data_IF_155348305281
#
_entry.id   IF_155348305281
#
_cell.length_a   1.000
_cell.length_b   1.000
_cell.length_c   1.000
_cell.angle_alpha   90.00
_cell.angle_beta   90.00
_cell.angle_gamma   90.00
#
_symmetry.space_group_name_H-M   'P 1'
#
loop_
_entity.id
_entity.type
_entity.pdbx_description
1 polymer ?
#
# COMPACT_ATOMS: atom_id res chain seq x y z
N UNK A 1 -8.01 -18.27 17.06
CA UNK A 1 -9.14 -17.13 16.73
C UNK A 1 -8.89 -17.29 15.32
N UNK A 2 -9.97 -17.22 14.96
CA UNK A 2 -10.32 -16.55 13.10
C UNK A 2 -9.91 -15.64 12.42
N UNK A 3 -9.28 -15.92 11.54
CA UNK A 3 -9.05 -15.43 10.08
C UNK A 3 -9.45 -13.74 9.90
N UNK A 4 -10.77 -13.53 10.13
CA UNK A 4 -11.06 -12.38 10.21
C UNK A 4 -10.79 -11.47 11.26
N UNK A 5 -11.06 -12.15 12.59
CA UNK A 5 -10.87 -11.64 13.94
C UNK A 5 -9.33 -10.79 13.43
N UNK A 6 -8.44 -12.12 13.08
CA UNK A 6 -6.81 -11.03 13.02
C UNK A 6 -6.94 -10.11 12.02
N UNK A 7 -7.77 -10.02 10.93
CA UNK A 7 -7.75 -9.28 9.75
C UNK A 7 -8.19 -7.81 10.04
N UNK A 8 -9.58 -7.87 11.14
CA UNK A 8 -9.50 -7.13 11.82
C UNK A 8 -9.26 -6.24 12.66
N UNK A 9 -8.34 -7.03 13.65
CA UNK A 9 -7.09 -6.36 14.45
C UNK A 9 -6.45 -5.64 13.61
N UNK A 10 -5.80 -6.45 12.52
CA UNK A 10 -4.78 -5.43 11.51
C UNK A 10 -5.15 -4.12 11.10
N UNK A 11 -6.71 -3.89 10.34
CA UNK A 11 -7.11 -2.74 10.49
C UNK A 11 -7.14 -1.85 10.64
N UNK A 12 -8.16 -2.46 12.29
CA UNK A 12 -7.79 -1.41 13.56
C UNK A 12 -6.92 -0.88 13.55
N UNK A 13 -5.55 -1.57 13.66
CA UNK A 13 -4.08 -0.85 14.38
C UNK A 13 -3.92 -0.05 12.97
N UNK A 14 -3.68 -0.64 11.71
CA UNK A 14 -3.49 0.76 10.65
C UNK A 14 -3.93 1.90 10.96
N UNK A 15 -5.51 1.80 10.84
CA UNK A 15 -6.52 2.72 11.37
C UNK A 15 -5.54 3.97 12.61
N UNK A 16 -5.91 2.82 13.18
CA UNK A 16 -5.09 3.91 14.62
C UNK A 16 -3.82 4.69 14.53
N UNK A 17 -2.74 4.14 13.48
CA UNK A 17 -1.19 4.32 13.33
C UNK A 17 -1.45 5.16 12.23
N UNK A 18 -2.56 5.34 10.94
CA UNK A 18 -2.75 6.04 9.94
C UNK A 18 -3.20 7.44 10.30
N UNK A 19 -3.84 8.20 11.63
CA UNK A 19 -4.17 9.34 12.12
C UNK A 19 -3.22 10.13 11.98
N UNK A 20 -2.10 10.31 12.02
CA UNK A 20 -1.07 11.14 11.51
C UNK A 20 -0.89 11.07 9.90
N UNK A 21 -1.10 11.88 9.00
CA UNK A 21 -0.96 11.48 7.76
C UNK A 21 0.63 11.30 7.22
N UNK A 22 1.23 11.72 8.10
CA UNK A 22 2.59 11.35 8.03
C UNK A 22 3.09 9.98 7.92
N UNK A 23 2.61 9.09 9.17
CA UNK A 23 2.82 7.67 9.24
C UNK A 23 1.92 6.85 8.39
N UNK A 24 1.44 7.03 7.65
CA UNK A 24 0.01 6.29 6.61
C UNK A 24 1.50 5.16 6.15
N UNK A 25 2.30 5.69 5.56
CA UNK A 25 3.39 4.85 4.93
C UNK A 25 4.15 3.83 6.11
N UNK A 26 4.38 3.91 6.92
CA UNK A 26 4.81 3.21 7.89
C UNK A 26 3.61 2.06 8.69
N UNK A 27 2.65 2.38 8.71
CA UNK A 27 1.34 2.30 9.16
C UNK A 27 0.76 0.72 7.97
N UNK A 28 1.47 1.09 6.65
CA UNK A 28 1.03 0.63 5.51
C UNK A 28 1.78 -0.28 5.24
N UNK A 29 3.48 -0.11 5.62
CA UNK A 29 4.43 -0.85 5.67
C UNK A 29 4.14 -2.18 6.79
N UNK A 30 3.74 -1.79 7.94
CA UNK A 30 3.57 -2.99 9.13
C UNK A 30 1.88 -3.68 8.70
N UNK A 31 0.72 -3.26 7.92
CA UNK A 31 0.14 -3.99 7.20
C UNK A 31 0.49 -5.08 6.67
N UNK A 32 1.62 -4.72 5.53
CA UNK A 32 2.18 -5.42 4.22
C UNK A 32 2.63 -6.94 5.41
N UNK A 33 3.67 -6.31 6.00
CA UNK A 33 4.18 -7.47 6.97
C UNK A 33 3.12 -8.35 7.98
N UNK A 34 2.25 -7.79 8.09
CA UNK A 34 1.74 -8.79 8.95
C UNK A 34 0.66 -9.77 8.45
N UNK A 35 0.01 -9.14 7.12
CA UNK A 35 -0.67 -10.13 6.06
C UNK A 35 0.17 -11.37 5.34
N UNK A 36 1.77 -10.38 5.15
CA UNK A 36 2.78 -11.66 4.28
C UNK A 36 2.51 -12.70 5.43
N UNK A 37 3.16 -12.59 7.03
CA UNK A 37 3.21 -13.56 7.75
C UNK A 37 1.90 -14.10 7.87
N UNK A 38 0.78 -13.88 8.08
CA UNK A 38 -0.59 -14.62 7.80
C UNK A 38 -0.75 -15.41 6.82
N UNK A 39 -0.42 -14.96 5.68
CA UNK A 39 -0.45 -15.48 4.52
C UNK A 39 0.92 -16.53 4.17
N UNK A 40 2.02 -16.73 4.51
CA UNK A 40 2.77 -17.48 4.86
C UNK A 40 2.88 -18.65 6.12
N UNK A 41 2.26 -18.16 7.08
CA UNK A 41 2.45 -18.99 8.11
C UNK A 41 1.12 -19.56 8.85
N UNK A 42 0.07 -19.06 8.27
CA UNK A 42 -1.13 -19.10 8.52
C UNK A 42 -1.74 -18.62 10.06
N UNK A 43 -3.06 -19.09 10.63
CA UNK A 43 -3.88 -18.19 11.02
C UNK A 43 -2.95 -18.50 12.53
N UNK A 44 -3.23 -17.67 13.51
CA UNK A 44 -2.82 -16.93 14.94
C UNK A 44 -1.11 -16.56 15.05
N UNK A 45 -0.65 -16.39 13.96
CA UNK A 45 0.32 -15.86 13.60
C UNK A 45 0.79 -14.38 14.11
N UNK A 46 -0.44 -13.28 13.52
CA UNK A 46 -0.57 -12.12 13.92
C UNK A 46 -0.83 -11.78 15.51
N UNK A 47 0.68 -10.55 15.93
CA UNK A 47 0.82 -10.34 16.82
C UNK A 47 0.78 -8.82 17.32
N UNK A 48 0.18 -7.91 17.55
CA UNK A 48 -0.20 -6.45 17.84
C UNK A 48 1.45 -6.06 17.94
N UNK A 49 2.33 -6.87 18.61
CA UNK A 49 3.56 -6.59 19.19
C UNK A 49 4.18 -6.57 17.88
N UNK A 50 4.54 -7.23 17.09
CA UNK A 50 5.23 -7.35 15.97
C UNK A 50 4.78 -6.20 14.88
N UNK A 51 3.02 -6.12 14.56
CA UNK A 51 2.85 -4.67 13.69
C UNK A 51 3.48 -3.46 14.29
N UNK A 52 3.55 -3.35 15.47
CA UNK A 52 4.02 -2.51 16.82
C UNK A 52 5.72 -2.03 16.15
N UNK A 53 6.56 -3.14 16.29
CA UNK A 53 7.50 -3.62 16.18
C UNK A 53 8.00 -2.98 14.80
N UNK A 54 7.27 -3.47 13.22
CA UNK A 54 7.30 -3.18 12.35
C UNK A 54 6.68 -1.68 12.16
N UNK A 55 5.79 -1.70 12.42
CA UNK A 55 5.68 0.07 12.14
C UNK A 55 6.45 0.89 12.75
N UNK A 56 7.13 0.79 14.18
CA UNK A 56 8.51 1.72 14.44
C UNK A 56 9.66 1.87 13.78
N UNK A 57 10.38 0.43 13.03
CA UNK A 57 11.30 0.26 12.27
C UNK A 57 11.37 0.84 11.12
N UNK A 58 10.15 0.95 10.16
CA UNK A 58 9.72 1.58 9.01
C UNK A 58 9.07 3.32 8.98
N UNK A 59 9.17 3.26 10.41
CA UNK A 59 8.97 5.08 10.31
C UNK A 59 10.14 5.73 10.04
N UNK A 60 11.04 6.13 10.16
CA UNK A 60 12.59 6.68 9.84
C UNK A 60 12.61 6.38 8.64
N UNK A 61 12.33 5.10 6.93
CA UNK A 61 12.78 4.87 6.20
C UNK A 61 11.74 5.45 5.02
N UNK A 62 10.36 5.27 5.95
CA UNK A 62 8.94 5.50 4.91
C UNK A 62 8.92 6.41 5.18
N UNK A 63 8.57 7.59 6.24
CA UNK A 63 8.09 8.65 6.44
C UNK A 63 8.52 9.48 5.20
N UNK A 64 10.17 9.74 5.13
CA UNK A 64 10.56 10.60 4.08
C UNK A 64 10.27 10.51 2.95
N UNK A 65 10.14 9.21 2.50
CA UNK A 65 9.34 8.71 1.04
C UNK A 65 8.10 9.11 0.70
N UNK A 66 7.23 9.01 1.68
CA UNK A 66 5.77 8.96 1.96
C UNK A 66 5.52 10.64 1.60
N UNK A 67 6.60 11.42 2.01
CA UNK A 67 6.52 12.84 2.33
C UNK A 67 6.52 13.26 0.85
N UNK A 68 7.94 12.60 0.13
CA UNK A 68 8.28 13.06 -1.59
C UNK A 68 6.73 12.38 -2.43
N UNK A 69 6.64 11.26 -1.72
CA UNK A 69 5.33 11.04 -2.75
C UNK A 69 3.50 11.53 -2.48
N UNK A 70 3.83 12.24 -1.44
CA UNK A 70 2.87 13.55 -0.89
C UNK A 70 2.57 14.82 -1.71
N UNK A 71 3.92 15.48 -2.11
CA UNK A 71 4.36 16.22 -2.61
C UNK A 71 4.21 16.30 -4.31
N UNK A 72 4.66 15.10 -4.60
CA UNK A 72 4.35 14.07 -5.89
C UNK A 72 3.12 14.22 -6.89
N UNK A 73 2.12 13.46 -5.45
CA UNK A 73 0.97 13.29 -5.72
C UNK A 73 -0.10 14.68 -5.58
N UNK A 74 0.29 15.76 -4.37
CA UNK A 74 -0.10 17.23 -5.19
C UNK A 74 0.67 18.22 -6.24
N UNK A 75 1.15 18.00 -6.34
CA UNK A 75 1.39 18.70 -7.58
C UNK A 75 1.11 18.05 -8.91
N UNK A 76 0.87 16.97 -9.13
CA UNK A 76 0.30 15.77 -10.18
C UNK A 76 -1.35 16.35 -10.11
N UNK A 77 -1.64 16.74 -8.58
CA UNK A 77 -3.23 17.06 -8.65
C UNK A 77 -3.74 18.56 -8.96
N UNK A 78 -2.81 19.35 -8.87
CA UNK A 78 -2.23 20.74 -9.16
C UNK A 78 -2.35 21.12 -10.97
N UNK A 79 -1.42 20.16 -11.29
CA UNK A 79 -1.00 20.26 -12.99
C UNK A 79 -2.85 19.86 -13.68
N UNK A 80 -2.96 18.64 -13.06
CA UNK A 80 -4.53 17.66 -13.58
C UNK A 80 -5.50 18.98 -13.29
N UNK A 81 -5.82 19.59 -12.60
CA UNK A 81 -6.36 20.70 -12.45
C UNK A 81 -6.60 21.71 -12.71
N UNK A 82 -5.23 22.26 -13.21
CA UNK A 82 -4.90 23.18 -14.24
C UNK A 82 -5.37 22.80 -15.85
N UNK A 83 -4.85 21.85 -15.80
CA UNK A 83 -5.28 21.13 -17.52
C UNK A 83 -7.18 20.94 -17.46
N UNK A 84 -7.76 20.73 -16.22
CA UNK A 84 -8.86 20.40 -16.79
C UNK A 84 -9.68 22.01 -16.92
N UNK A 85 -8.91 23.17 -16.30
CA UNK A 85 -9.52 24.39 -16.59
C UNK A 85 -9.32 25.19 -17.15
N UNK A 86 -8.16 24.95 -18.36
CA UNK A 86 -7.36 25.91 -18.81
C UNK A 86 -7.35 25.73 -20.62
N UNK A 87 -7.32 23.87 -20.51
CA UNK A 87 -7.26 23.69 -21.81
C UNK A 87 -8.23 22.52 -22.15
N UNK A 88 -8.66 22.65 -23.67
CA UNK A 88 -10.09 22.04 -24.09
C UNK A 88 -9.20 20.89 -25.12
N UNK A 89 -10.22 20.15 -25.50
CA UNK A 89 -10.17 19.15 -26.78
C UNK A 89 -9.23 17.98 -26.85
N UNK A 90 -8.61 17.41 -28.14
CA UNK A 90 -7.39 16.54 -27.68
C UNK A 90 -6.21 16.60 -26.49
N UNK A 91 -5.72 18.04 -26.75
CA UNK A 91 -4.72 17.92 -25.98
C UNK A 91 -5.11 17.51 -24.39
N UNK A 92 -6.31 18.39 -23.72
CA UNK A 92 -6.75 17.82 -22.37
C UNK A 92 -6.13 16.41 -22.44
N UNK A 93 -7.01 15.52 -23.12
CA UNK A 93 -7.11 14.26 -22.82
C UNK A 93 -6.08 13.52 -22.98
N UNK A 94 -4.68 14.01 -23.73
CA UNK A 94 -3.68 13.37 -23.65
C UNK A 94 -2.74 13.74 -22.50
N UNK A 95 -3.06 15.31 -22.23
CA UNK A 95 -2.41 15.62 -20.98
C UNK A 95 -2.53 14.62 -19.87
N UNK A 96 -4.34 14.54 -19.38
CA UNK A 96 -4.96 13.88 -18.05
C UNK A 96 -4.05 12.85 -18.51
N UNK A 97 -4.27 11.43 -19.64
CA UNK A 97 -3.98 10.37 -20.19
C UNK A 97 -2.18 10.21 -19.21
N UNK A 98 -1.36 10.94 -19.34
CA UNK A 98 -0.16 11.42 -19.15
C UNK A 98 0.10 10.87 -17.50
N UNK A 99 -0.66 12.48 -17.34
CA UNK A 99 -0.55 12.38 -15.34
C UNK A 99 -1.37 11.04 -14.78
N UNK A 100 -2.24 10.21 -15.57
CA UNK A 100 -2.90 8.86 -14.82
C UNK A 100 -1.68 8.06 -14.77
N UNK A 101 -0.87 8.16 -15.82
CA UNK A 101 0.28 7.13 -16.21
C UNK A 101 1.26 7.23 -14.93
N UNK A 102 1.80 9.10 -14.67
CA UNK A 102 2.75 9.26 -13.65
C UNK A 102 1.99 8.73 -12.49
N UNK A 103 0.65 9.01 -12.11
CA UNK A 103 0.40 8.77 -10.45
C UNK A 103 0.51 7.22 -10.53
N UNK A 104 -0.15 6.16 -11.77
CA UNK A 104 -0.13 4.48 -11.18
C UNK A 104 1.45 4.06 -11.34
N UNK A 105 2.52 5.09 -11.79
CA UNK A 105 3.81 4.83 -11.88
C UNK A 105 4.58 4.97 -10.48
N UNK A 106 4.47 6.43 -9.75
CA UNK A 106 4.30 6.90 -8.55
C UNK A 106 3.97 5.73 -7.56
N UNK A 107 2.51 5.35 -7.06
CA UNK A 107 1.83 4.44 -6.79
C UNK A 107 2.38 3.42 -6.72
N UNK A 108 2.62 2.57 -7.92
CA UNK A 108 3.41 1.45 -7.86
C UNK A 108 5.37 1.34 -7.14
N UNK A 109 5.27 2.16 -7.61
CA UNK A 109 7.39 2.29 -7.26
C UNK A 109 6.71 2.23 -5.19
N UNK A 110 5.66 3.11 -4.32
CA UNK A 110 5.35 3.58 -3.00
C UNK A 110 4.97 1.76 -2.76
N UNK A 111 4.06 0.74 -3.12
CA UNK A 111 3.68 0.14 -3.31
C UNK A 111 5.02 -0.75 -2.65
N UNK A 112 5.90 -0.99 -3.86
CA UNK A 112 6.71 -1.86 -3.81
C UNK A 112 7.92 -1.78 -2.68
N UNK A 113 8.29 -0.58 -2.67
CA UNK A 113 9.15 -0.03 -1.57
C UNK A 113 8.45 -0.44 -0.20
N UNK A 114 7.31 -0.58 -0.08
CA UNK A 114 6.52 -0.62 1.16
C UNK A 114 6.60 -2.20 1.51
N UNK A 115 6.57 -3.02 0.77
CA UNK A 115 7.05 -4.39 0.90
C UNK A 115 8.25 -4.93 1.01
N UNK A 116 9.29 -4.29 0.40
CA UNK A 116 10.67 -4.52 0.31
C UNK A 116 11.35 -3.88 1.55
N UNK A 117 10.84 -2.95 2.19
CA UNK A 117 11.12 -2.29 4.04
C UNK A 117 10.36 -2.93 4.80
N UNK A 118 9.30 -3.72 4.27
CA UNK A 118 8.43 -4.54 5.31
C UNK A 118 9.22 -5.94 5.56
N UNK A 119 9.44 -6.38 4.71
CA UNK A 119 10.18 -8.03 4.97
C UNK A 119 11.84 -7.46 5.03
N UNK A 120 12.36 -6.56 4.89
CA UNK A 120 13.42 -6.63 5.03
C UNK A 120 13.93 -5.35 6.15
N UNK A 121 12.90 -4.85 7.12
CA UNK A 121 13.36 -4.03 8.47
C UNK A 121 14.09 -2.92 8.11
N UNK A 122 14.64 -2.76 6.96
CA UNK A 122 15.97 -1.98 6.61
C UNK A 122 15.54 -0.93 5.47
N UNK A 123 16.46 0.08 5.15
CA UNK A 123 16.34 0.79 4.38
C UNK A 123 17.95 0.74 3.47
N UNK A 124 17.35 0.38 2.15
CA UNK A 124 18.81 0.29 1.05
C UNK A 124 18.12 1.00 0.12
N UNK A 125 19.20 1.81 -0.84
CA UNK A 125 18.48 2.64 -2.02
C UNK A 125 18.50 1.66 -3.20
N UNK A 126 19.19 0.68 -3.08
CA UNK A 126 18.41 -0.71 -4.35
C UNK A 126 17.30 -0.89 -3.99
N UNK A 127 16.65 -0.62 -2.99
CA UNK A 127 15.24 -0.91 -3.09
C UNK A 127 14.52 0.11 -3.88
N UNK A 128 14.86 1.94 -3.94
CA UNK A 128 14.37 2.47 -5.01
C UNK A 128 14.40 1.77 -6.47
N UNK A 129 15.57 1.57 -6.95
CA UNK A 129 15.53 1.28 -7.90
C UNK A 129 14.71 -0.01 -8.42
N UNK A 130 14.73 -1.10 -7.82
CA UNK A 130 14.74 -2.33 -7.60
C UNK A 130 12.86 -2.21 -7.65
N UNK A 131 12.06 -0.95 -7.07
CA UNK A 131 10.49 -0.63 -6.77
C UNK A 131 10.10 -0.26 -8.47
N UNK A 132 11.06 0.79 -8.68
CA UNK A 132 10.89 1.40 -9.92
C UNK A 132 11.25 0.35 -11.64
N UNK A 133 11.67 -0.37 -11.48
CA UNK A 133 11.87 -1.60 -12.16
C UNK A 133 10.66 -2.55 -12.12
N UNK A 134 10.41 -2.68 -10.88
CA UNK A 134 9.36 -4.00 -10.66
C UNK A 134 7.72 -3.06 -10.79
N UNK A 135 7.74 -1.75 -10.74
CA UNK A 135 6.48 -1.15 -11.18
C UNK A 135 6.23 -1.14 -12.97
N UNK A 136 7.57 -1.39 -13.36
CA UNK A 136 7.39 -0.46 -14.64
C UNK A 136 7.33 -2.40 -15.26
N UNK A 137 7.93 -3.09 -14.67
CA UNK A 137 7.99 -5.04 -15.32
C UNK A 137 6.52 -5.97 -14.76
N UNK A 138 5.92 -5.44 -13.79
CA UNK A 138 4.73 -5.32 -13.60
C UNK A 138 3.47 -4.90 -13.26
N UNK A 139 3.46 -3.93 -14.16
CA UNK A 139 2.50 -2.72 -14.77
C UNK A 139 1.01 -3.08 -14.38
N UNK A 140 0.62 -4.39 -15.13
CA UNK A 140 -0.75 -4.61 -14.75
C UNK A 140 -0.88 -5.35 -13.53
N UNK A 141 0.03 -5.89 -12.39
CA UNK A 141 0.07 -5.98 -11.28
C UNK A 141 -0.64 -4.34 -10.24
N UNK A 142 0.19 -3.31 -10.83
CA UNK A 142 -0.13 -2.13 -10.49
C UNK A 142 -1.35 -1.65 -10.71
N UNK A 143 -1.83 -1.65 -11.73
CA UNK A 143 -2.82 -1.24 -11.91
C UNK A 143 -4.16 -1.98 -10.94
N UNK A 144 -3.74 -3.11 -11.03
CA UNK A 144 -4.99 -3.82 -9.83
C UNK A 144 -4.60 -3.80 -8.84
N UNK A 145 -3.58 -3.82 -8.05
CA UNK A 145 -3.35 -2.72 -6.63
C UNK A 145 -4.35 -1.62 -6.93
N UNK A 146 -3.64 -0.85 -7.50
CA UNK A 146 -4.31 0.51 -7.50
C UNK A 146 -5.64 0.78 -7.39
N UNK A 147 -6.02 -0.28 -8.34
CA UNK A 147 -7.96 -0.35 -8.25
C UNK A 147 -8.32 -0.67 -7.16
N UNK A 148 -7.38 -1.87 -6.74
CA UNK A 148 -7.94 -2.16 -5.49
C UNK A 148 -8.14 -1.20 -4.01
N UNK A 149 -7.12 -0.61 -4.39
CA UNK A 149 -6.68 0.42 -2.99
C UNK A 149 -7.69 1.57 -3.63
N UNK A 150 -8.03 1.95 -4.63
CA UNK A 150 -8.81 3.03 -4.57
C UNK A 150 -10.40 2.49 -4.47
N UNK A 151 -10.42 1.17 -4.35
CA UNK A 151 -11.98 0.78 -4.03
C UNK A 151 -11.78 1.01 -3.14
N UNK A 152 -11.30 1.29 -1.85
CA UNK A 152 -11.45 1.40 -0.64
C UNK A 152 -11.44 3.27 -0.16
N UNK A 153 -11.02 3.91 -1.01
CA UNK A 153 -11.15 5.28 -0.84
C UNK A 153 -12.77 5.39 -1.43
N UNK A 154 -13.68 5.12 -2.33
CA UNK A 154 -14.46 5.23 -2.78
C UNK A 154 -16.03 5.19 -1.67
N UNK A 155 -14.96 4.23 -0.60
CA UNK A 155 -16.44 4.62 0.86
C UNK A 155 -16.37 5.67 1.62
N UNK A 156 -15.03 6.47 1.41
CA UNK A 156 -15.35 7.19 2.11
C UNK A 156 -15.87 8.59 1.00
N UNK A 157 -16.50 8.32 -0.01
CA UNK A 157 -17.48 9.09 -0.84
C UNK A 157 -18.42 8.85 -0.46
N UNK A 158 -19.43 8.21 0.19
CA UNK A 158 -21.17 7.14 0.55
C UNK A 158 -21.23 8.60 1.46
N UNK A 159 -22.69 8.93 1.41
CA UNK A 159 -23.14 9.97 2.42
C UNK A 159 -22.86 9.53 4.38
N UNK A 160 -22.66 9.97 5.08
CA UNK A 160 -22.50 9.68 6.45
C UNK A 160 -23.20 9.49 7.11
N UNK A 161 -24.64 9.52 6.73
CA UNK A 161 -25.61 8.04 6.93
C UNK A 161 -25.69 6.25 6.65
N UNK A 162 -24.90 6.21 5.66
CA UNK A 162 -24.62 5.16 5.49
C UNK A 162 -22.90 4.88 5.81
N UNK A 163 -22.39 5.85 5.74
CA UNK A 163 -20.97 5.26 6.36
C UNK A 163 -21.17 4.48 8.08
N UNK A 164 -22.12 5.65 8.23
CA UNK A 164 -22.39 5.15 9.78
C UNK A 164 -22.77 3.81 10.36
N UNK A 165 -23.89 3.19 9.54
CA UNK A 165 -24.36 2.04 10.04
C UNK A 165 -23.62 1.18 9.16
N UNK A 166 -22.78 1.02 8.33
CA UNK A 166 -21.50 0.10 7.32
C UNK A 166 -20.58 0.40 7.88
N UNK A 167 -19.97 1.43 8.70
CA UNK A 167 -18.67 1.71 9.21
C UNK A 167 -18.05 0.35 9.82
N UNK A 168 -18.71 -1.03 11.15
CA UNK A 168 -17.72 -1.79 11.06
C UNK A 168 -17.76 -3.19 9.98
N UNK A 169 -18.95 -3.15 9.40
CA UNK A 169 -18.65 -3.84 8.08
C UNK A 169 -17.20 -3.19 7.47
N UNK A 170 -17.14 -2.45 6.69
CA UNK A 170 -16.25 -1.63 6.08
C UNK A 170 -14.97 -2.01 6.64
N UNK A 171 -15.09 -1.19 7.60
CA UNK A 171 -13.74 -1.59 8.61
C UNK A 171 -13.33 -2.91 8.59
N UNK A 172 -13.56 -4.36 9.08
CA UNK A 172 -13.64 -5.40 8.68
C UNK A 172 -13.49 -6.02 7.21
N UNK A 173 -14.03 -5.84 6.63
CA UNK A 173 -14.16 -6.26 5.23
C UNK A 173 -13.45 -5.69 3.79
N UNK A 174 -13.98 -4.17 4.03
CA UNK A 174 -13.18 -3.61 3.22
C UNK A 174 -11.73 -2.94 3.02
N UNK A 175 -11.40 -2.98 3.80
CA UNK A 175 -9.82 -2.56 3.93
C UNK A 175 -8.91 -3.96 4.03
N UNK A 176 -9.33 -4.80 5.09
CA UNK A 176 -8.25 -6.05 5.35
C UNK A 176 -8.11 -6.74 3.92
N UNK A 177 -9.37 -6.95 3.33
CA UNK A 177 -9.80 -8.16 1.81
C UNK A 177 -8.61 -7.57 0.88
N UNK A 178 -9.10 -6.32 0.29
CA UNK A 178 -8.34 -6.11 -0.58
C UNK A 178 -6.48 -6.13 -0.46
N UNK A 179 -6.08 -5.35 0.72
CA UNK A 179 -4.80 -5.23 1.42
C UNK A 179 -4.44 -6.94 1.48
N UNK A 180 -5.00 -7.93 1.56
CA UNK A 180 -4.62 -8.85 1.59
C UNK A 180 -4.38 -9.98 0.11
N UNK A 181 -5.47 -9.51 -0.78
CA UNK A 181 -5.31 -9.69 -1.94
C UNK A 181 -3.89 -8.72 -2.50
N UNK A 182 -4.16 -7.68 -2.22
CA UNK A 182 -2.74 -7.14 -2.74
C UNK A 182 -1.46 -7.32 -1.79
N UNK A 183 -1.01 -8.05 -1.46
CA UNK A 183 0.09 -8.44 -0.35
C UNK A 183 0.50 -9.89 -1.08
N UNK A 184 -0.64 -10.41 -1.44
CA UNK A 184 -0.44 -11.88 -2.15
C UNK A 184 0.02 -11.66 -3.65
N UNK A 185 -0.47 -10.78 -4.29
CA UNK A 185 0.06 -10.16 -5.74
C UNK A 185 1.18 -9.52 -5.84
N UNK A 186 1.25 -8.64 -5.20
CA UNK A 186 2.90 -8.27 -4.81
C UNK A 186 3.83 -9.53 -4.20
N UNK A 187 4.06 -10.53 -3.50
CA UNK A 187 4.67 -11.20 -2.71
C UNK A 187 4.49 -12.36 -4.02
N UNK A 188 3.94 -12.59 -4.49
CA UNK A 188 3.91 -13.49 -5.84
C UNK A 188 4.73 -13.19 -7.07
N UNK A 189 4.81 -11.59 -7.30
CA UNK A 189 5.29 -11.03 -8.41
C UNK A 189 6.80 -10.63 -7.90
N UNK A 190 7.24 -10.77 -6.45
CA UNK A 190 8.64 -10.51 -6.19
C UNK A 190 9.41 -11.85 -6.04
N UNK A 191 8.61 -13.18 -5.19
CA UNK A 191 9.21 -14.49 -5.19
C UNK A 191 10.06 -14.26 -6.41
N UNK A 192 9.55 -14.70 -7.55
CA UNK A 192 10.83 -15.18 -8.52
C UNK A 192 12.02 -14.29 -9.51
N UNK A 193 11.46 -13.36 -8.43
CA UNK A 193 13.18 -12.23 -8.64
C UNK A 193 14.04 -11.83 -7.66
N UNK A 194 13.57 -12.34 -6.47
CA UNK A 194 14.56 -12.15 -5.10
C UNK A 194 14.12 -13.07 -4.23
N UNK A 195 14.58 -13.97 -4.73
CA UNK A 195 14.05 -15.75 -3.73
C UNK A 195 15.14 -15.15 -2.11
N UNK A 196 16.21 -14.34 -1.98
CA UNK A 196 16.74 -14.03 -1.12
C UNK A 196 15.73 -13.80 -0.20
N UNK A 197 15.00 -13.26 -0.20
CA UNK A 197 14.23 -12.02 1.03
C UNK A 197 13.49 -13.24 1.35
N UNK A 198 12.82 -14.61 0.44
CA UNK A 198 11.82 -15.07 1.21
C UNK A 198 12.54 -16.62 1.86
N UNK A 199 14.25 -17.19 1.02
CA UNK A 199 14.68 -18.02 1.57
C UNK A 199 15.25 -18.00 3.73
N UNK A 200 15.77 -16.54 3.91
CA UNK A 200 15.81 -16.76 5.24
C UNK A 200 14.83 -17.41 6.12
N UNK A 201 13.53 -16.90 6.17
CA UNK A 201 12.36 -17.81 7.09
C UNK A 201 12.39 -19.12 6.92
N UNK A 202 12.84 -20.38 5.96
CA UNK A 202 12.91 -21.41 6.47
C UNK A 202 13.99 -21.97 6.80
N UNK A 203 14.91 -21.22 7.12
CA UNK A 203 16.63 -21.68 8.39
C UNK A 203 16.33 -21.60 9.93
N UNK A 204 14.61 -20.44 10.18
CA UNK A 204 14.89 -20.36 11.46
C UNK A 204 13.34 -21.41 11.78
N UNK A 205 13.30 -22.37 11.24
CA UNK A 205 12.58 -23.87 12.04
C UNK A 205 13.22 -24.35 11.97
#
# INVERSE_FOLDING_TARGET
MGVLLELAEIGILFLICSIPIVTIGASYAAMQESLYQMHVHGEGCFTAKQFWGTFKSSLKPLVPTWCICLLCFAGLGLNIRFVLLNMSGSMRMILCGIYIVLFLLIFGILQYISIFVALTGKWNRDYLKNSFLMALAKFPTVILVTVMTASVLTIFMLPGSWLLRLFPLVLLFWFSCPAYVCVSLLTRSLEPLFPELFDNEESEK
#
